data_IF_074379775535
#
_entry.id   IF_074379775535
#
_cell.length_a   1.000
_cell.length_b   1.000
_cell.length_c   1.000
_cell.angle_alpha   90.00
_cell.angle_beta   90.00
_cell.angle_gamma   90.00
#
_symmetry.space_group_name_H-M   'P 1'
#
loop_
_entity.id
_entity.type
_entity.pdbx_description
1 polymer ?
#
# COMPACT_ATOMS: atom_id res chain seq x y z
N UNK A 1 -7.51 50.94 15.14
CA UNK A 1 -6.14 50.09 14.80
C UNK A 1 -6.58 49.65 12.98
N UNK A 2 -5.13 50.16 12.35
CA UNK A 2 -5.82 49.34 10.91
C UNK A 2 -4.42 48.74 10.78
N UNK A 3 -4.64 47.40 10.47
CA UNK A 3 -3.94 46.46 10.32
C UNK A 3 -2.77 46.47 8.76
N UNK A 4 -2.17 46.71 8.89
CA UNK A 4 -1.02 46.85 7.29
C UNK A 4 -0.14 45.87 7.31
N UNK A 5 -0.30 45.18 6.03
CA UNK A 5 0.44 44.08 5.68
C UNK A 5 1.88 44.68 4.89
N UNK A 6 3.08 44.32 5.15
CA UNK A 6 4.07 45.09 4.74
C UNK A 6 4.57 44.04 3.78
N UNK A 7 5.29 43.48 2.55
CA UNK A 7 5.72 42.92 1.87
C UNK A 7 6.90 43.45 1.82
N UNK A 8 7.79 42.92 1.91
CA UNK A 8 9.08 43.70 1.99
C UNK A 8 10.50 42.81 1.73
N UNK A 9 11.75 42.89 0.58
CA UNK A 9 12.43 42.26 0.75
C UNK A 9 13.65 42.14 1.88
N UNK A 10 14.61 40.73 1.55
CA UNK A 10 15.55 40.43 2.29
C UNK A 10 16.08 41.49 3.63
N UNK A 11 16.57 42.29 1.61
CA UNK A 11 18.08 43.50 2.21
C UNK A 11 17.26 44.79 2.38
N UNK A 12 15.46 45.50 2.22
CA UNK A 12 14.82 45.85 3.09
C UNK A 12 15.14 46.09 4.33
N UNK A 13 14.43 44.58 4.93
CA UNK A 13 14.31 44.24 6.18
C UNK A 13 15.24 44.38 7.44
N UNK A 14 16.90 44.02 6.46
CA UNK A 14 18.04 43.95 6.88
C UNK A 14 18.31 46.13 7.33
N UNK A 15 18.10 46.68 6.43
CA UNK A 15 18.14 48.09 6.25
C UNK A 15 17.09 49.09 6.86
N UNK A 16 16.49 48.33 7.76
CA UNK A 16 15.36 48.29 8.58
C UNK A 16 15.92 47.95 10.74
N UNK A 17 17.06 47.48 10.50
CA UNK A 17 17.24 46.69 11.25
C UNK A 17 16.58 45.41 12.13
N UNK A 18 15.99 44.80 11.17
CA UNK A 18 15.34 43.93 11.53
C UNK A 18 16.03 42.32 11.56
N UNK A 19 15.65 41.53 12.40
CA UNK A 19 16.54 40.20 12.05
C UNK A 19 15.88 39.66 10.93
N UNK A 20 17.03 39.48 9.96
CA UNK A 20 16.24 38.18 9.20
C UNK A 20 17.28 36.57 9.25
N UNK A 21 16.77 36.06 9.45
CA UNK A 21 16.99 34.12 9.23
C UNK A 21 18.69 33.81 9.04
N UNK A 22 19.50 33.51 9.13
CA UNK A 22 20.32 33.04 8.69
C UNK A 22 20.55 32.44 7.60
N UNK A 23 21.41 32.47 6.23
CA UNK A 23 21.12 31.21 5.30
C UNK A 23 21.61 30.06 5.04
N UNK A 24 20.32 29.07 5.20
CA UNK A 24 20.74 27.64 5.31
C UNK A 24 21.69 26.79 4.00
N UNK A 25 22.35 26.62 4.18
CA UNK A 25 23.46 25.48 2.94
C UNK A 25 22.30 24.68 2.29
N UNK A 26 21.31 24.22 2.63
CA UNK A 26 20.56 24.03 1.69
C UNK A 26 19.17 24.42 1.58
N UNK A 27 19.20 24.97 0.41
CA UNK A 27 18.00 25.63 -0.37
C UNK A 27 17.01 24.56 0.24
N UNK A 28 15.86 25.11 0.93
CA UNK A 28 14.43 24.59 0.87
C UNK A 28 13.98 24.36 -0.17
N UNK A 29 14.20 23.37 -0.59
CA UNK A 29 13.27 23.28 -2.18
C UNK A 29 12.26 22.96 -1.68
N UNK A 30 11.28 23.95 -2.01
CA UNK A 30 9.70 25.01 -1.81
C UNK A 30 8.99 23.79 -2.52
N UNK A 31 9.44 22.22 -2.72
CA UNK A 31 8.23 21.44 -3.63
C UNK A 31 8.38 20.72 -3.23
N UNK A 32 8.51 20.26 -1.42
CA UNK A 32 8.16 19.15 -0.87
C UNK A 32 7.06 18.91 -0.03
N UNK A 33 6.39 20.03 -0.08
CA UNK A 33 4.96 19.78 0.97
C UNK A 33 3.38 20.06 -0.03
N UNK A 34 3.85 20.28 -1.00
CA UNK A 34 2.48 21.30 -1.75
C UNK A 34 2.21 19.68 -3.36
N UNK A 35 1.20 20.28 -3.89
CA UNK A 35 0.99 19.53 -5.35
C UNK A 35 2.15 19.30 -6.44
N UNK A 36 2.71 19.94 -6.09
CA UNK A 36 3.53 20.66 -7.16
C UNK A 36 4.74 19.68 -7.11
N UNK A 37 5.27 19.19 -5.87
CA UNK A 37 5.90 18.19 -5.67
C UNK A 37 6.05 16.57 -5.88
N UNK A 38 4.60 16.46 -6.25
CA UNK A 38 4.64 15.07 -7.53
C UNK A 38 5.05 15.00 -8.43
N UNK A 39 5.39 16.10 -9.37
CA UNK A 39 5.86 16.75 -10.36
C UNK A 39 7.53 15.69 -10.31
N UNK A 40 8.43 16.38 -9.74
CA UNK A 40 10.11 16.25 -9.44
C UNK A 40 9.59 14.23 -8.74
N UNK A 41 8.48 13.87 -8.38
CA UNK A 41 8.72 12.59 -8.11
C UNK A 41 8.24 11.51 -8.87
N UNK A 42 7.87 12.19 -10.60
CA UNK A 42 8.36 11.27 -11.22
C UNK A 42 9.45 11.15 -12.04
N UNK A 43 10.39 12.34 -11.69
CA UNK A 43 12.19 12.17 -12.41
C UNK A 43 12.32 11.96 -10.87
N UNK A 44 12.43 10.51 -10.58
CA UNK A 44 13.49 9.81 -9.73
C UNK A 44 15.06 10.27 -9.96
N UNK A 45 15.20 11.44 -8.92
CA UNK A 45 17.01 11.73 -8.83
C UNK A 45 17.56 11.25 -7.40
N UNK A 46 17.58 9.71 -7.80
CA UNK A 46 18.54 9.13 -7.15
C UNK A 46 20.27 9.30 -7.71
N UNK A 47 21.22 10.06 -6.51
CA UNK A 47 22.42 9.98 -7.28
C UNK A 47 22.74 8.54 -8.24
N UNK A 48 22.11 7.43 -7.97
CA UNK A 48 21.99 6.12 -8.58
C UNK A 48 21.98 6.48 -9.99
N UNK A 49 21.12 7.27 -10.79
CA UNK A 49 20.87 7.85 -11.86
C UNK A 49 19.70 6.84 -12.88
N UNK A 50 19.47 6.08 -12.45
CA UNK A 50 18.53 4.85 -12.60
C UNK A 50 16.84 5.33 -12.41
N UNK A 51 16.80 6.20 -13.62
CA UNK A 51 15.38 6.69 -13.84
C UNK A 51 14.53 5.76 -13.62
N UNK A 52 13.07 5.82 -14.48
CA UNK A 52 11.72 5.22 -15.10
C UNK A 52 12.51 3.50 -15.21
N UNK A 53 12.32 2.05 -14.48
CA UNK A 53 12.67 1.11 -15.40
C UNK A 53 12.25 1.15 -16.74
N UNK A 54 13.61 0.49 -17.58
CA UNK A 54 13.25 0.20 -18.85
C UNK A 54 11.74 -0.14 -18.94
N UNK A 55 10.74 -0.33 -20.30
CA UNK A 55 9.77 -1.01 -20.37
C UNK A 55 9.52 -3.04 -20.83
N UNK A 56 11.27 -2.91 -21.29
CA UNK A 56 11.31 -4.75 -21.13
C UNK A 56 11.25 -5.04 -19.42
N UNK A 57 11.66 -4.04 -18.37
CA UNK A 57 11.88 -4.56 -16.93
C UNK A 57 9.97 -4.55 -16.60
N UNK A 58 9.60 -3.80 -16.67
CA UNK A 58 8.32 -3.46 -16.57
C UNK A 58 7.05 -4.43 -17.00
N UNK A 59 7.44 -5.15 -18.10
CA UNK A 59 7.00 -6.04 -19.05
C UNK A 59 7.35 -7.64 -18.65
N UNK A 60 8.64 -7.88 -17.79
CA UNK A 60 8.65 -8.94 -16.86
C UNK A 60 7.60 -9.48 -16.33
N UNK A 61 7.33 -11.26 -16.90
CA UNK A 61 6.22 -12.08 -15.74
C UNK A 61 6.99 -11.72 -14.16
N UNK A 62 5.90 -11.98 -13.61
CA UNK A 62 6.02 -11.32 -12.03
C UNK A 62 6.33 -13.56 -11.74
N UNK A 63 7.43 -12.97 -11.11
CA UNK A 63 8.35 -14.56 -10.27
C UNK A 63 8.13 -14.44 -8.74
N UNK A 64 8.45 -15.59 -8.29
CA UNK A 64 8.24 -15.80 -6.78
C UNK A 64 9.32 -15.01 -6.13
N UNK A 65 10.20 -14.45 -6.77
CA UNK A 65 10.93 -13.85 -5.93
C UNK A 65 10.49 -12.11 -5.73
N UNK A 66 9.66 -11.72 -6.35
CA UNK A 66 9.20 -10.37 -6.59
C UNK A 66 8.13 -10.24 -4.88
N UNK A 67 7.80 -8.84 -4.64
CA UNK A 67 7.04 -8.47 -3.90
C UNK A 67 5.90 -9.43 -3.36
N UNK A 68 5.51 -9.54 -2.75
CA UNK A 68 4.42 -10.27 -2.14
C UNK A 68 2.93 -9.74 -2.67
N UNK A 69 2.99 -8.42 -2.77
CA UNK A 69 1.99 -7.40 -3.09
C UNK A 69 1.91 -7.84 -5.08
N UNK A 70 2.85 -8.08 -5.47
CA UNK A 70 2.88 -8.12 -7.17
C UNK A 70 2.81 -9.38 -7.48
N UNK A 71 2.99 -10.45 -6.38
CA UNK A 71 2.48 -11.80 -6.45
C UNK A 71 0.88 -11.97 -6.32
N UNK A 72 0.88 -11.16 -5.38
CA UNK A 72 -1.04 -11.03 -4.89
C UNK A 72 -1.82 -11.53 -6.13
N UNK A 73 -1.57 -10.25 -6.59
CA UNK A 73 -2.01 -9.74 -8.04
C UNK A 73 -2.02 -10.59 -9.26
N UNK A 74 -0.72 -11.14 -9.60
CA UNK A 74 -0.15 -11.79 -10.66
C UNK A 74 -1.50 -12.95 -10.89
N UNK A 75 -1.89 -13.58 -9.75
CA UNK A 75 -2.56 -14.64 -9.92
C UNK A 75 -4.12 -14.15 -9.99
N UNK A 76 -4.35 -13.03 -9.83
CA UNK A 76 -5.76 -12.00 -9.75
C UNK A 76 -6.08 -12.45 -11.31
N UNK A 77 -6.54 -13.34 -12.51
CA UNK A 77 -7.47 -12.49 -13.26
C UNK A 77 -8.20 -11.33 -13.17
N UNK A 78 -8.23 -10.16 -14.12
CA UNK A 78 -9.07 -9.37 -13.79
C UNK A 78 -10.41 -9.53 -14.08
N UNK A 79 -10.69 -10.90 -15.00
CA UNK A 79 -12.31 -11.31 -15.06
C UNK A 79 -12.90 -11.79 -13.85
N UNK A 80 -12.23 -12.04 -12.90
CA UNK A 80 -12.38 -12.75 -12.21
C UNK A 80 -13.51 -12.04 -11.74
N UNK A 81 -14.21 -12.69 -10.82
CA UNK A 81 -15.73 -12.18 -9.79
C UNK A 81 -15.24 -11.53 -8.85
N UNK A 82 -14.31 -11.79 -7.86
CA UNK A 82 -13.62 -11.04 -7.30
C UNK A 82 -12.77 -9.65 -7.49
N UNK A 83 -12.06 -9.99 -8.12
CA UNK A 83 -10.97 -8.74 -8.89
C UNK A 83 -12.53 -7.76 -9.70
N UNK A 84 -13.63 -8.37 -10.33
CA UNK A 84 -14.87 -7.25 -10.69
C UNK A 84 -15.59 -6.50 -9.48
N UNK A 85 -15.79 -7.09 -8.34
CA UNK A 85 -16.23 -6.93 -7.76
C UNK A 85 -15.69 -6.02 -6.50
N UNK A 86 -14.27 -6.01 -6.41
CA UNK A 86 -13.35 -4.83 -5.60
C UNK A 86 -13.23 -3.56 -6.56
N UNK A 87 -13.89 -3.12 -7.80
CA UNK A 87 -13.76 -2.38 -8.70
C UNK A 87 -15.32 -1.44 -8.31
N UNK A 88 -15.56 -0.39 -8.55
CA UNK A 88 -16.43 0.36 -8.60
C UNK A 88 -17.54 0.02 -10.05
N UNK A 89 -18.56 -0.10 -10.22
CA UNK A 89 -19.43 -0.13 -11.74
C UNK A 89 -19.86 0.87 -11.85
N UNK A 90 -19.70 1.19 -13.26
CA UNK A 90 -19.47 2.52 -14.58
C UNK A 90 -21.63 2.21 -13.81
N UNK A 91 -21.68 4.09 -13.59
CA UNK A 91 -22.75 4.49 -12.90
C UNK A 91 -23.63 4.52 -11.22
N UNK A 92 -22.49 3.25 -10.57
CA UNK A 92 -23.03 3.03 -9.10
C UNK A 92 -22.48 4.13 -8.07
N UNK A 93 -23.10 4.69 -7.26
CA UNK A 93 -23.08 5.79 -6.37
C UNK A 93 -22.24 4.97 -5.28
N UNK A 94 -20.99 5.58 -4.52
CA UNK A 94 -19.86 4.99 -3.67
C UNK A 94 -20.45 4.93 -2.81
N UNK A 95 -21.98 5.12 -2.02
CA UNK A 95 -22.68 4.22 -1.17
C UNK A 95 -22.81 3.04 -1.14
N UNK A 96 -23.74 2.58 -2.49
CA UNK A 96 -23.54 1.63 -2.96
C UNK A 96 -22.89 0.73 -2.90
N UNK A 97 -21.39 0.84 -3.83
CA UNK A 97 -20.26 0.43 -3.60
C UNK A 97 -20.02 0.04 -2.53
N UNK A 98 -19.68 0.59 -1.38
CA UNK A 98 -19.29 0.29 -0.25
C UNK A 98 -20.69 -0.97 0.46
N UNK A 99 -21.74 -0.67 0.47
CA UNK A 99 -22.48 -1.41 0.64
C UNK A 99 -22.48 -2.89 0.43
N UNK A 100 -22.64 -3.15 -1.26
CA UNK A 100 -22.19 -3.90 -1.65
C UNK A 100 -20.81 -4.60 -1.05
N UNK A 101 -19.97 -4.61 -1.25
CA UNK A 101 -18.66 -4.70 -0.69
C UNK A 101 -18.76 -5.23 1.05
N UNK A 102 -19.24 -4.51 1.68
CA UNK A 102 -19.38 -4.87 3.14
C UNK A 102 -20.21 -6.08 2.95
N UNK A 103 -21.69 -6.40 2.08
CA UNK A 103 -22.30 -7.17 2.24
C UNK A 103 -21.96 -8.52 1.60
N UNK A 104 -21.02 -8.79 0.70
CA UNK A 104 -19.97 -9.62 0.50
C UNK A 104 -19.07 -10.31 1.56
N UNK A 105 -18.39 -9.03 2.04
CA UNK A 105 -17.32 -9.42 3.42
C UNK A 105 -18.52 -10.08 4.24
N UNK A 106 -19.34 -10.04 4.87
CA UNK A 106 -20.51 -10.50 5.14
C UNK A 106 -20.81 -11.71 5.19
N UNK A 107 -21.28 -12.26 3.88
CA UNK A 107 -21.33 -13.20 3.15
C UNK A 107 -20.11 -14.25 2.88
N UNK A 108 -19.13 -14.09 2.94
CA UNK A 108 -17.89 -14.94 2.95
C UNK A 108 -17.03 -15.13 4.32
N UNK A 109 -17.51 -14.45 5.25
CA UNK A 109 -17.50 -14.64 6.91
C UNK A 109 -18.54 -15.08 7.54
N UNK A 110 -19.93 -14.76 7.07
CA UNK A 110 -20.81 -16.49 7.22
C UNK A 110 -20.47 -17.82 6.87
N UNK A 111 -19.41 -17.90 6.59
CA UNK A 111 -19.16 -19.28 6.53
C UNK A 111 -17.39 -19.55 7.01
N UNK A 112 -17.11 -18.78 7.56
CA UNK A 112 -15.54 -18.67 8.74
C UNK A 112 -15.91 -18.02 9.67
N UNK A 113 -16.00 -19.35 10.33
CA UNK A 113 -16.17 -19.51 11.89
C UNK A 113 -15.50 -18.13 12.69
N UNK A 114 -15.90 -16.81 12.91
CA UNK A 114 -14.80 -16.38 13.95
C UNK A 114 -13.71 -16.96 15.10
N UNK A 115 -12.43 -16.91 14.75
CA UNK A 115 -11.62 -17.53 15.56
C UNK A 115 -11.70 -17.25 16.53
N UNK A 116 -11.56 -18.18 17.82
CA UNK A 116 -12.05 -17.94 19.29
C UNK A 116 -11.19 -16.96 19.58
N UNK A 117 -12.10 -16.39 20.40
CA UNK A 117 -11.25 -15.11 21.24
C UNK A 117 -10.41 -15.53 22.12
N UNK A 118 -9.17 -15.58 22.05
CA UNK A 118 -7.96 -15.66 22.68
C UNK A 118 -8.14 -15.54 24.60
N UNK A 119 -9.32 -14.54 24.84
CA UNK A 119 -9.54 -14.53 25.95
C UNK A 119 -10.76 -14.72 26.71
N UNK A 120 -11.19 -15.50 25.97
CA UNK A 120 -12.77 -15.90 25.89
C UNK A 120 -12.73 -17.57 27.66
N UNK A 121 -12.74 -17.46 28.40
CA UNK A 121 -12.48 -18.31 29.60
C UNK A 121 -13.37 -19.61 29.38
N UNK A 122 -14.50 -19.60 28.94
CA UNK A 122 -15.91 -20.00 28.68
C UNK A 122 -15.49 -21.23 28.02
N UNK A 123 -14.66 -20.96 26.40
CA UNK A 123 -15.05 -21.47 25.53
C UNK A 123 -13.81 -22.78 26.24
N UNK A 124 -15.11 -24.20 26.19
CA UNK A 124 -14.44 -25.25 26.55
C UNK A 124 -13.21 -25.70 25.47
N UNK A 125 -12.20 -25.79 25.54
CA UNK A 125 -11.17 -26.42 24.62
C UNK A 125 -11.00 -27.74 24.13
N UNK A 126 -12.10 -28.31 23.07
CA UNK A 126 -11.71 -29.44 22.75
C UNK A 126 -10.56 -29.83 22.86
N UNK A 127 -10.13 -30.84 23.29
CA UNK A 127 -8.85 -31.58 23.20
C UNK A 127 -9.07 -32.62 22.23
N UNK A 128 -9.25 -32.15 21.33
CA UNK A 128 -8.76 -33.12 20.07
C UNK A 128 -7.43 -33.82 20.05
N UNK A 129 -7.67 -35.32 20.15
CA UNK A 129 -6.22 -35.72 19.97
C UNK A 129 -5.69 -36.15 19.20
N UNK A 130 -4.42 -35.53 18.33
CA UNK A 130 -3.91 -35.32 17.37
C UNK A 130 -3.22 -36.63 17.18
N UNK A 131 -3.91 -37.55 16.38
CA UNK A 131 -3.18 -38.36 15.66
C UNK A 131 -2.41 -38.26 14.42
N UNK A 132 -1.25 -38.73 15.31
CA UNK A 132 0.17 -38.27 14.55
C UNK A 132 0.11 -39.73 13.39
N UNK A 133 -0.92 -39.74 12.56
CA UNK A 133 -0.93 -40.43 11.58
C UNK A 133 0.57 -40.01 10.22
N UNK A 134 1.55 -40.08 10.25
CA UNK A 134 2.16 -39.99 9.37
C UNK A 134 1.99 -40.42 7.75
N UNK A 135 1.93 -39.39 7.21
CA UNK A 135 2.00 -39.82 5.65
C UNK A 135 2.65 -40.77 5.05
N UNK A 136 2.05 -42.06 4.85
CA UNK A 136 3.13 -43.32 4.11
C UNK A 136 4.46 -42.74 3.27
N UNK A 137 5.96 -42.97 3.83
CA UNK A 137 6.90 -42.56 2.96
C UNK A 137 6.49 -43.61 1.28
N UNK A 138 6.83 -43.26 0.41
CA UNK A 138 6.49 -43.17 -0.96
C UNK A 138 7.67 -44.22 -1.03
N UNK A 139 8.05 -45.58 -0.91
CA UNK A 139 9.20 -46.35 -1.30
C UNK A 139 9.48 -46.18 -2.99
N UNK A 140 10.21 -45.69 -3.67
CA UNK A 140 10.63 -45.76 -5.09
C UNK A 140 11.67 -46.78 -5.37
N UNK A 141 10.64 -47.94 -5.11
CA UNK A 141 11.79 -49.24 -5.88
C UNK A 141 12.49 -48.88 -7.04
N UNK A 142 13.37 -48.91 -7.01
CA UNK A 142 14.94 -49.07 -7.96
C UNK A 142 14.75 -50.75 -8.07
N UNK A 143 14.18 -50.75 -9.52
CA UNK A 143 14.34 -52.06 -10.33
C UNK A 143 15.99 -52.51 -10.52
N UNK A 144 16.69 -53.37 -10.13
CA UNK A 144 18.15 -53.92 -10.46
C UNK A 144 17.06 -54.29 -12.31
#
# INVERSE_FOLDING_TARGET
>A
YKHITLVETKQEREQRGHPTGYATPYKAMGGLTGFSSLAEGYLRLDPSGRGRPDDDFLNQPITAMDHPILRAHASLDPNSAEAQSQLRRPGESELDYYERRYQERQRLSRGIRAAPNPYDTNAQLTTGIRNNKSPPRRITGGKK
#
